data_IF_339253331790
#
_entry.id   IF_339253331790
#
_cell.length_a   1.000
_cell.length_b   1.000
_cell.length_c   1.000
_cell.angle_alpha   90.00
_cell.angle_beta   90.00
_cell.angle_gamma   90.00
#
_symmetry.space_group_name_H-M   'P 1'
#
loop_
_entity.id
_entity.type
_entity.pdbx_description
1 polymer ?
#
# COMPACT_ATOMS: atom_id res chain seq x y z
N UNK A 1 20.58 -53.02 -20.48
CA UNK A 1 20.52 -51.17 -20.17
C UNK A 1 19.53 -50.16 -19.57
N UNK A 2 19.66 -49.35 -18.80
CA UNK A 2 18.39 -48.70 -18.04
C UNK A 2 18.76 -47.53 -18.54
N UNK A 3 17.57 -47.25 -18.72
CA UNK A 3 17.04 -45.54 -19.56
C UNK A 3 16.56 -45.11 -17.59
N UNK A 4 16.75 -44.71 -16.75
CA UNK A 4 16.30 -43.44 -15.65
C UNK A 4 16.08 -42.18 -16.74
N UNK A 5 14.84 -42.09 -17.04
CA UNK A 5 14.37 -40.74 -16.94
C UNK A 5 14.14 -40.54 -15.78
N UNK A 6 15.16 -38.92 -15.90
CA UNK A 6 14.84 -37.97 -14.55
C UNK A 6 13.78 -37.05 -14.84
N UNK A 7 12.95 -37.33 -14.33
CA UNK A 7 11.51 -35.87 -14.41
C UNK A 7 12.28 -34.88 -13.53
N UNK A 8 12.67 -33.87 -14.02
CA UNK A 8 12.75 -32.79 -13.45
C UNK A 8 11.70 -31.80 -13.13
N UNK A 9 11.11 -32.51 -12.06
CA UNK A 9 10.07 -31.26 -11.42
C UNK A 9 10.36 -30.21 -10.95
N UNK A 10 10.11 -29.02 -11.88
CA UNK A 10 10.44 -27.93 -11.76
C UNK A 10 8.95 -26.94 -10.47
N UNK A 11 9.89 -26.89 -9.56
CA UNK A 11 8.97 -26.79 -7.98
C UNK A 11 8.79 -25.10 -8.50
N UNK A 12 7.84 -24.86 -8.36
CA UNK A 12 7.58 -23.27 -8.78
C UNK A 12 7.22 -23.11 -6.98
N UNK A 13 8.10 -22.27 -6.83
CA UNK A 13 7.89 -21.48 -4.93
C UNK A 13 7.03 -20.41 -5.68
N UNK A 14 5.65 -20.61 -5.02
CA UNK A 14 4.36 -19.76 -4.82
C UNK A 14 5.40 -18.32 -3.93
N UNK A 15 6.01 -17.83 -4.13
CA UNK A 15 6.41 -16.38 -3.40
C UNK A 15 5.30 -15.87 -2.93
N UNK A 16 4.63 -16.01 -1.49
CA UNK A 16 3.48 -15.14 -1.35
C UNK A 16 4.03 -13.93 -0.92
N UNK A 17 3.75 -13.01 -1.70
CA UNK A 17 4.00 -11.25 -1.39
C UNK A 17 3.41 -11.04 -0.24
N UNK A 18 3.92 -10.44 0.99
CA UNK A 18 3.42 -9.95 2.18
C UNK A 18 2.22 -9.16 1.69
N UNK A 19 1.03 -9.69 1.97
CA UNK A 19 -0.08 -8.73 1.79
C UNK A 19 0.06 -7.66 3.07
N UNK A 20 0.32 -6.30 2.77
CA UNK A 20 0.96 -5.32 3.55
C UNK A 20 -1.20 -5.11 4.39
N UNK A 21 -0.49 -5.47 5.72
CA UNK A 21 -2.42 -5.66 6.22
C UNK A 21 -2.67 -4.25 6.31
N UNK A 22 -4.09 -4.14 5.47
CA UNK A 22 -4.55 -2.66 5.52
C UNK A 22 -4.84 -2.35 7.36
N UNK A 23 -4.30 -0.78 7.41
CA UNK A 23 -4.10 0.02 8.68
C UNK A 23 -5.61 -0.33 9.44
N UNK A 24 -5.80 -1.08 10.38
CA UNK A 24 -7.24 -1.43 11.31
C UNK A 24 -8.29 -0.15 11.01
N UNK A 25 -9.30 -0.10 11.28
CA UNK A 25 -10.28 0.59 11.54
C UNK A 25 -10.67 1.62 10.53
N UNK A 26 -10.03 0.96 8.86
CA UNK A 26 -11.04 2.03 8.49
C UNK A 26 -11.95 2.18 7.66
N UNK A 27 -12.77 3.07 7.23
CA UNK A 27 -14.01 3.38 6.07
C UNK A 27 -14.22 2.72 4.93
N UNK A 28 -14.60 2.01 4.46
CA UNK A 28 -14.80 1.43 3.13
C UNK A 28 -14.36 2.29 2.01
N UNK A 29 -14.56 3.76 2.15
CA UNK A 29 -13.54 4.35 1.38
C UNK A 29 -12.21 4.26 1.48
N UNK A 30 -11.78 4.32 2.44
CA UNK A 30 -10.34 4.35 2.99
C UNK A 30 -9.48 3.06 2.56
N UNK A 31 -10.17 2.15 2.27
CA UNK A 31 -9.88 0.36 1.91
C UNK A 31 -9.79 0.92 0.72
N UNK A 32 -10.34 1.18 -0.03
CA UNK A 32 -9.99 1.73 -1.88
C UNK A 32 -9.25 2.38 -2.17
N UNK A 33 -9.02 3.51 -1.13
CA UNK A 33 -7.53 4.23 -1.53
C UNK A 33 -6.29 3.75 -0.62
N UNK A 34 -6.84 3.06 -0.05
CA UNK A 34 -5.10 1.99 0.51
C UNK A 34 -5.14 0.80 -0.46
N UNK A 35 -6.05 0.05 -1.10
CA UNK A 35 -5.70 -0.65 -2.49
C UNK A 35 -4.72 -0.05 -3.74
N UNK A 36 -5.40 1.06 -3.65
CA UNK A 36 -4.63 1.92 -4.91
C UNK A 36 -3.65 2.43 -4.55
N UNK A 37 -3.10 3.18 -3.59
CA UNK A 37 -1.74 3.68 -2.75
C UNK A 37 -1.15 1.75 -2.51
N UNK A 38 -1.04 1.36 -2.25
CA UNK A 38 -0.53 -0.04 -2.31
C UNK A 38 -0.20 -0.53 -3.43
N UNK A 39 -0.87 -0.29 -4.36
CA UNK A 39 -0.43 -0.71 -5.70
C UNK A 39 0.28 0.34 -6.60
N UNK A 40 0.36 1.29 -5.87
CA UNK A 40 1.12 2.57 -6.59
C UNK A 40 2.64 2.38 -6.47
N UNK A 41 3.87 2.78 -7.47
CA UNK A 41 4.76 2.99 -7.28
C UNK A 41 5.22 4.38 -6.21
N UNK A 42 6.16 3.83 -5.84
CA UNK A 42 6.70 4.86 -4.92
C UNK A 42 7.69 6.35 -6.05
N UNK A 43 7.75 7.17 -5.31
CA UNK A 43 7.64 7.65 -3.53
C UNK A 43 6.06 7.73 -3.82
N UNK A 44 5.51 7.16 -2.73
CA UNK A 44 4.21 7.39 -1.79
C UNK A 44 3.71 7.14 -0.62
N UNK A 45 2.81 7.74 -0.30
CA UNK A 45 2.52 7.90 1.61
C UNK A 45 0.96 7.54 1.18
N UNK A 46 0.65 7.21 2.44
CA UNK A 46 -0.85 7.34 3.20
C UNK A 46 -0.95 7.63 4.65
N UNK A 47 -1.85 8.53 4.63
CA UNK A 47 -2.09 9.61 5.82
C UNK A 47 -4.01 8.47 6.48
N UNK A 48 -4.23 9.14 7.37
CA UNK A 48 -5.25 8.04 7.84
C UNK A 48 -5.70 9.53 8.85
N UNK A 49 -6.76 10.12 9.31
CA UNK A 49 -7.56 10.93 10.41
C UNK A 49 -7.94 9.74 11.49
N UNK A 50 -7.94 10.46 12.02
CA UNK A 50 -8.82 9.89 13.69
C UNK A 50 -10.30 8.94 13.13
N UNK A 51 -11.10 10.27 12.60
CA UNK A 51 -12.14 9.59 11.48
C UNK A 51 -12.17 8.93 10.56
N UNK A 52 -13.14 8.41 10.06
CA UNK A 52 -13.07 7.55 8.59
C UNK A 52 -12.20 8.51 7.29
N UNK A 53 -11.93 9.63 7.77
CA UNK A 53 -11.23 10.20 6.17
C UNK A 53 -9.62 9.61 6.31
N UNK A 54 -9.06 9.71 4.92
CA UNK A 54 -7.31 9.36 4.90
C UNK A 54 -7.27 9.84 3.15
N UNK A 55 -6.12 10.15 3.12
CA UNK A 55 -5.56 10.61 1.78
C UNK A 55 -4.53 9.98 1.36
N UNK A 56 -3.97 10.37 0.30
CA UNK A 56 -2.73 9.02 -0.18
C UNK A 56 -1.96 9.83 -1.60
N UNK A 57 -0.79 9.99 -1.78
CA UNK A 57 0.01 10.06 -2.61
C UNK A 57 0.96 9.02 -3.34
N UNK A 58 1.12 8.89 -4.46
CA UNK A 58 2.03 8.57 -5.24
C UNK A 58 2.83 9.31 -6.37
N UNK A 59 3.85 8.47 -7.11
CA UNK A 59 4.71 9.18 -7.99
C UNK A 59 5.01 10.50 -7.82
N UNK A 60 5.51 11.26 -6.50
CA UNK A 60 6.52 12.36 -6.11
C UNK A 60 7.84 12.45 -6.21
N UNK A 61 8.19 13.70 -6.12
CA UNK A 61 9.47 14.16 -6.14
C UNK A 61 10.40 12.74 -5.20
N UNK A 62 9.65 12.87 -3.97
CA UNK A 62 10.45 12.32 -2.74
C UNK A 62 9.35 11.96 -1.99
N UNK A 63 9.89 10.90 -0.83
CA UNK A 63 8.64 10.31 0.02
C UNK A 63 8.34 11.44 0.84
N UNK A 64 9.05 12.35 1.27
CA UNK A 64 8.98 14.10 1.97
C UNK A 64 7.32 14.62 1.35
N UNK A 65 7.76 15.29 0.22
CA UNK A 65 6.68 15.41 -1.12
C UNK A 65 4.97 14.09 -0.81
N UNK A 66 5.71 13.09 -0.91
CA UNK A 66 4.61 11.93 -0.68
C UNK A 66 3.62 12.41 0.37
N UNK A 67 4.28 12.22 1.34
CA UNK A 67 3.59 12.18 2.86
C UNK A 67 3.08 14.01 3.11
N UNK A 68 3.63 14.72 2.90
CA UNK A 68 2.77 15.94 2.61
C UNK A 68 1.50 16.16 1.71
N UNK A 69 1.67 15.64 0.62
CA UNK A 69 0.19 15.23 -0.31
C UNK A 69 -0.52 14.39 0.41
N UNK A 70 -0.49 13.13 1.02
CA UNK A 70 -0.75 12.10 1.66
C UNK A 70 -2.03 13.02 2.86
N UNK A 71 -0.95 13.46 3.46
CA UNK A 71 -1.75 14.63 4.34
C UNK A 71 -2.78 15.87 4.48
N UNK A 72 -2.34 16.56 2.82
CA UNK A 72 -3.02 17.43 2.06
C UNK A 72 -4.53 16.88 2.07
N UNK A 73 -4.56 15.68 1.30
CA UNK A 73 -5.74 15.03 0.97
C UNK A 73 -6.76 14.46 1.78
N UNK A 74 -5.84 13.93 2.73
CA UNK A 74 -6.75 13.37 4.61
C UNK A 74 -7.62 14.93 4.81
N UNK A 75 -6.91 15.95 4.95
CA UNK A 75 -7.29 16.93 5.25
C UNK A 75 -8.50 17.92 4.20
N UNK A 76 -8.07 17.56 3.38
CA UNK A 76 -9.14 18.41 2.06
C UNK A 76 -10.32 17.44 2.19
N UNK A 77 -10.41 16.06 2.68
CA UNK A 77 -11.43 15.07 2.72
C UNK A 77 -11.67 15.40 4.40
N UNK A 78 -11.35 16.28 4.65
CA UNK A 78 -12.29 17.07 6.32
C UNK A 78 -11.69 15.54 6.86
N UNK A 79 -10.73 15.15 7.65
CA UNK A 79 -9.65 14.31 8.60
C UNK A 79 -9.34 15.70 9.57
N UNK A 80 -9.98 14.62 10.47
CA UNK A 80 -9.32 15.11 11.97
C UNK A 80 -7.82 14.27 11.96
N UNK A 81 -7.03 15.16 12.73
CA UNK A 81 -5.61 14.74 13.15
C UNK A 81 -4.96 13.43 12.25
N UNK A 82 -5.19 14.00 10.69
CA UNK A 82 -4.71 13.60 10.07
C UNK A 82 -2.82 13.14 10.17
N UNK A 83 -2.80 11.61 9.93
CA UNK A 83 -1.34 11.15 10.03
C UNK A 83 -0.81 10.15 9.10
N UNK A 84 0.39 10.80 8.63
CA UNK A 84 0.89 9.27 8.00
C UNK A 84 1.32 8.01 8.59
N UNK A 85 0.23 6.92 7.87
CA UNK A 85 0.49 5.75 9.09
C UNK A 85 1.65 4.81 7.54
N UNK A 86 1.61 4.95 6.48
CA UNK A 86 2.62 4.42 5.29
C UNK A 86 3.21 5.29 4.85
N UNK A 87 4.28 5.00 4.38
CA UNK A 87 5.38 5.71 3.48
C UNK A 87 6.30 4.67 2.89
N UNK A 88 6.56 5.05 1.14
CA UNK A 88 7.84 4.28 0.57
C UNK A 88 8.73 5.51 -0.19
#
# INVERSE_FOLDING_TARGET
>A
MKLLGTATALALLLIAAPAMAMPAGMGAGCQKHYETFAASKAPKAFAKGTTKACGYAYGKANVAEARKAALGFCRANKGDSCRVVESE
#
